data_IF_330289204663
#
_entry.id   IF_330289204663
#
_cell.length_a   1.000
_cell.length_b   1.000
_cell.length_c   1.000
_cell.angle_alpha   90.00
_cell.angle_beta   90.00
_cell.angle_gamma   90.00
#
_symmetry.space_group_name_H-M   'P 1'
#
loop_
_entity.id
_entity.type
_entity.pdbx_description
1 polymer ?
#
# COMPACT_ATOMS: atom_id res chain seq x y z
N UNK A 1 -7.22 26.27 5.88
CA UNK A 1 -6.48 25.40 4.36
C UNK A 1 -6.62 23.86 4.77
N UNK A 2 -6.93 22.96 4.21
CA UNK A 2 -7.63 21.62 4.31
C UNK A 2 -6.53 21.10 4.16
N UNK A 3 -5.11 21.25 3.89
CA UNK A 3 -3.94 20.77 3.32
C UNK A 3 -2.78 20.90 4.56
N UNK A 4 -3.46 22.07 4.86
CA UNK A 4 -2.47 22.23 6.69
C UNK A 4 -3.00 21.36 7.72
N UNK A 5 -4.58 21.04 7.76
CA UNK A 5 -4.83 20.32 8.24
C UNK A 5 -4.52 18.65 7.88
N UNK A 6 -4.57 18.05 7.06
CA UNK A 6 -4.59 17.10 6.66
C UNK A 6 -2.62 16.32 6.97
N UNK A 7 -1.95 17.71 7.04
CA UNK A 7 -1.15 17.34 7.20
C UNK A 7 -0.68 17.14 8.47
N UNK A 8 -0.95 18.43 9.08
CA UNK A 8 -0.97 18.14 10.86
C UNK A 8 -1.68 16.94 11.43
N UNK A 9 -2.74 16.38 10.74
CA UNK A 9 -3.56 15.15 11.09
C UNK A 9 -2.23 14.01 10.68
N UNK A 10 -1.56 14.43 9.38
CA UNK A 10 -0.92 12.89 9.26
C UNK A 10 0.67 12.71 9.97
N UNK A 11 0.67 13.87 10.68
CA UNK A 11 2.37 13.51 11.47
C UNK A 11 1.78 13.62 12.67
N UNK A 12 0.51 13.77 13.04
CA UNK A 12 0.21 13.42 14.56
C UNK A 12 -0.12 11.99 14.68
N UNK A 13 0.26 10.94 13.71
CA UNK A 13 -0.58 10.13 13.46
C UNK A 13 1.10 8.80 14.09
N UNK A 14 1.13 8.39 15.43
CA UNK A 14 1.91 7.37 16.21
C UNK A 14 1.74 6.09 16.19
N UNK A 15 2.03 5.23 16.62
CA UNK A 15 1.63 3.76 16.57
C UNK A 15 1.23 3.74 17.80
N UNK A 16 1.61 4.09 18.67
CA UNK A 16 1.47 4.35 20.55
C UNK A 16 0.36 5.15 20.92
N UNK A 17 -0.33 5.66 19.58
CA UNK A 17 -1.92 6.34 19.91
C UNK A 17 -2.89 5.31 19.45
N UNK A 18 -2.30 4.20 18.67
CA UNK A 18 -3.25 3.29 18.22
C UNK A 18 -3.80 1.88 19.37
N UNK A 19 -4.92 2.25 19.74
CA UNK A 19 -5.56 1.23 21.15
C UNK A 19 -5.68 -0.24 20.51
N UNK A 20 -5.60 -1.21 21.17
CA UNK A 20 -5.29 -2.81 21.26
C UNK A 20 -6.63 -3.14 19.93
N UNK A 21 -7.50 -2.91 20.04
CA UNK A 21 -8.67 -3.52 18.80
C UNK A 21 -8.31 -2.72 17.51
N UNK A 22 -8.18 -1.20 17.50
CA UNK A 22 -7.36 -0.63 16.15
C UNK A 22 -6.84 -1.55 15.75
N UNK A 23 -5.38 -1.61 16.34
CA UNK A 23 -4.21 -2.18 16.05
C UNK A 23 -4.12 -4.12 15.59
N UNK A 24 -5.38 -5.05 16.28
CA UNK A 24 -5.60 -5.90 16.18
C UNK A 24 -6.13 -6.13 14.20
N UNK A 25 -7.37 -5.15 14.43
CA UNK A 25 -7.97 -4.83 12.80
C UNK A 25 -7.20 -4.33 11.98
N UNK A 26 -6.02 -3.59 12.42
CA UNK A 26 -5.05 -3.08 11.33
C UNK A 26 -4.50 -4.04 10.90
N UNK A 27 -3.82 -4.72 11.65
CA UNK A 27 -3.02 -6.22 11.07
C UNK A 27 -3.70 -6.94 10.47
N UNK A 28 -4.64 -7.59 11.18
CA UNK A 28 -5.21 -8.27 10.17
C UNK A 28 -5.39 -7.64 8.52
N UNK A 29 -6.42 -6.69 8.51
CA UNK A 29 -6.79 -6.01 7.37
C UNK A 29 -4.86 -6.11 5.99
N UNK A 30 -3.73 -5.76 6.60
CA UNK A 30 -2.62 -5.94 6.08
C UNK A 30 -2.16 -7.35 5.77
N UNK A 31 -2.32 -8.34 6.52
CA UNK A 31 -2.40 -9.57 6.86
C UNK A 31 -3.30 -10.19 5.30
N UNK A 32 -4.69 -9.50 5.34
CA UNK A 32 -5.10 -9.93 4.20
C UNK A 32 -4.99 -9.41 2.58
N UNK A 33 -4.33 -8.20 2.84
CA UNK A 33 -3.78 -7.48 1.49
C UNK A 33 -2.43 -8.28 1.09
N UNK A 34 -1.97 -8.25 1.77
CA UNK A 34 -0.58 -9.17 1.68
C UNK A 34 -0.81 -10.49 1.17
N UNK A 35 -2.17 -10.98 1.46
CA UNK A 35 -2.61 -12.66 0.69
C UNK A 35 -2.50 -11.92 -0.61
N UNK A 36 -3.64 -11.46 -1.13
CA UNK A 36 -4.05 -10.54 -1.94
C UNK A 36 -2.58 -10.25 -3.17
N UNK A 37 -1.52 -9.37 -2.65
CA UNK A 37 -0.32 -9.50 -3.43
C UNK A 37 0.34 -10.66 -3.57
N UNK A 38 0.22 -11.76 -2.68
CA UNK A 38 0.55 -13.35 -2.84
C UNK A 38 0.36 -13.44 -3.91
N UNK A 39 -1.33 -13.74 -4.12
CA UNK A 39 -2.33 -14.27 -5.00
C UNK A 39 -1.62 -13.49 -6.55
N UNK A 40 -1.21 -12.40 -6.51
CA UNK A 40 -1.14 -11.57 -7.79
C UNK A 40 0.01 -12.16 -8.36
N UNK A 41 1.02 -12.91 -7.43
CA UNK A 41 2.54 -13.33 -7.96
C UNK A 41 2.15 -14.69 -8.64
N UNK A 42 0.85 -14.97 -8.79
CA UNK A 42 0.97 -16.47 -9.44
C UNK A 42 0.70 -16.16 -11.07
N UNK A 43 0.31 -14.71 -11.13
CA UNK A 43 0.38 -14.13 -12.71
C UNK A 43 1.46 -14.05 -13.19
N UNK A 44 2.30 -15.02 -13.89
CA UNK A 44 3.53 -15.39 -14.55
C UNK A 44 3.07 -14.87 -15.35
N UNK A 45 2.27 -14.25 -16.63
CA UNK A 45 2.16 -13.19 -17.67
C UNK A 45 2.76 -11.75 -17.20
N UNK A 46 1.83 -11.56 -16.14
CA UNK A 46 2.37 -10.21 -15.89
C UNK A 46 3.70 -10.13 -15.18
N UNK A 47 3.91 -10.76 -14.12
CA UNK A 47 5.62 -11.19 -13.88
C UNK A 47 6.37 -11.02 -14.98
N UNK A 48 6.28 -11.78 -16.32
CA UNK A 48 7.18 -11.84 -17.70
C UNK A 48 7.27 -10.32 -18.10
N UNK A 49 6.31 -9.41 -17.85
CA UNK A 49 6.19 -8.19 -18.49
C UNK A 49 6.92 -7.20 -17.38
N UNK A 50 6.69 -7.57 -16.51
CA UNK A 50 7.83 -7.01 -15.11
C UNK A 50 9.00 -7.46 -15.41
N UNK A 51 9.39 -8.47 -15.29
CA UNK A 51 11.22 -8.90 -16.21
C UNK A 51 11.67 -8.15 -17.15
N UNK A 52 10.79 -8.49 -18.49
CA UNK A 52 10.63 -7.71 -19.50
C UNK A 52 11.15 -6.28 -19.19
N UNK A 53 10.37 -5.42 -18.60
CA UNK A 53 10.50 -4.11 -18.79
C UNK A 53 11.86 -3.91 -17.66
N UNK A 54 11.77 -4.70 -16.64
CA UNK A 54 13.15 -4.31 -15.73
C UNK A 54 14.24 -4.61 -16.83
N UNK A 55 14.53 -5.61 -17.62
CA UNK A 55 15.49 -5.93 -18.28
C UNK A 55 15.86 -4.57 -19.37
N UNK A 56 15.19 -3.78 -19.79
CA UNK A 56 15.35 -2.73 -20.43
C UNK A 56 16.13 -1.60 -20.08
N UNK A 57 16.39 -1.24 -19.15
CA UNK A 57 16.65 -0.79 -17.35
C UNK A 57 17.05 -0.85 -16.57
N UNK A 58 18.07 -1.95 -16.30
CA UNK A 58 18.63 -2.51 -15.16
C UNK A 58 19.13 -1.44 -14.22
N UNK A 59 18.45 -1.35 -12.90
CA UNK A 59 19.22 -0.39 -11.69
C UNK A 59 19.39 -1.69 -10.53
N UNK A 60 20.31 -1.99 -10.23
CA UNK A 60 20.93 -2.84 -9.19
C UNK A 60 21.07 -2.19 -7.47
N UNK A 61 21.10 -0.98 -7.86
CA UNK A 61 20.82 -0.08 -6.44
C UNK A 61 19.28 0.42 -6.31
N UNK A 62 18.46 0.07 -7.14
CA UNK A 62 16.88 0.42 -7.22
C UNK A 62 15.99 -0.18 -6.09
N UNK A 63 14.59 -0.27 -6.31
CA UNK A 63 13.88 -0.93 -5.33
C UNK A 63 13.79 -2.58 -6.26
N UNK A 64 13.67 -3.59 -5.22
CA UNK A 64 12.72 -4.43 -5.69
C UNK A 64 12.06 -4.85 -6.34
N UNK A 65 11.53 -5.57 -7.16
CA UNK A 65 10.27 -6.03 -8.00
C UNK A 65 10.06 -7.12 -7.45
N UNK A 66 8.48 -6.82 -6.84
CA UNK A 66 8.36 -8.95 -6.10
C UNK A 66 7.91 -9.65 -7.10
N UNK A 67 8.83 -10.95 -7.10
CA UNK A 67 8.70 -12.23 -7.62
C UNK A 67 9.17 -12.33 -8.97
N UNK A 68 10.32 -11.62 -9.54
CA UNK A 68 10.91 -11.60 -10.97
C UNK A 68 12.52 -11.66 -10.17
N UNK A 69 13.03 -11.15 -9.20
CA UNK A 69 14.46 -11.25 -8.38
C UNK A 69 15.25 -10.31 -8.94
N UNK A 70 14.87 -9.23 -9.68
CA UNK A 70 15.47 -7.62 -9.91
C UNK A 70 14.70 -6.62 -9.09
N UNK A 71 15.32 -6.04 -9.53
CA UNK A 71 15.66 -3.97 -9.33
C UNK A 71 15.65 -3.14 -10.64
N UNK A 72 14.47 -2.03 -9.76
CA UNK A 72 13.95 -1.06 -11.16
C UNK A 72 14.25 -0.06 -10.30
N UNK A 73 14.28 1.31 -11.02
CA UNK A 73 14.13 2.54 -11.10
C UNK A 73 12.85 2.68 -9.83
N UNK A 74 12.82 3.80 -8.78
CA UNK A 74 12.31 3.54 -8.03
C UNK A 74 10.83 4.13 -8.38
N UNK A 75 10.54 4.67 -9.28
CA UNK A 75 9.13 4.97 -9.66
C UNK A 75 8.54 3.72 -10.59
N UNK A 76 9.33 3.04 -10.97
CA UNK A 76 9.31 1.98 -11.69
C UNK A 76 8.67 0.54 -10.91
N UNK A 77 9.66 0.48 -9.82
CA UNK A 77 9.18 -0.86 -8.84
C UNK A 77 7.85 0.07 -8.09
N UNK A 78 8.10 1.00 -7.30
CA UNK A 78 6.49 1.11 -6.64
C UNK A 78 5.32 1.05 -7.53
N UNK A 79 5.69 1.66 -9.01
CA UNK A 79 4.14 1.27 -9.98
C UNK A 79 3.81 -0.84 -9.91
N UNK A 80 4.99 -1.36 -10.35
CA UNK A 80 4.80 -2.42 -10.32
C UNK A 80 4.65 -3.03 -9.34
N UNK A 81 4.77 -3.01 -8.47
CA UNK A 81 4.71 -3.46 -6.63
C UNK A 81 2.96 -3.33 -6.45
N UNK A 82 2.76 -1.95 -6.73
CA UNK A 82 1.54 -1.00 -6.75
C UNK A 82 0.45 -2.25 -7.26
N UNK A 83 0.84 -2.49 -8.61
CA UNK A 83 0.01 -3.47 -9.70
C UNK A 83 -0.41 -4.87 -9.02
N UNK A 84 0.67 -5.18 -8.25
CA UNK A 84 0.15 -6.70 -7.64
C UNK A 84 -0.69 -6.40 -6.03
N UNK A 85 -0.85 -5.31 -5.99
CA UNK A 85 -1.43 -5.13 -4.95
C UNK A 85 -2.97 -5.09 -4.99
N UNK A 86 -3.37 -4.61 -6.35
CA UNK A 86 -5.08 -4.69 -6.83
C UNK A 86 -4.65 -6.02 -7.85
N UNK A 87 -3.79 -6.46 -8.58
CA UNK A 87 -4.27 -7.49 -9.51
C UNK A 87 -5.04 -8.60 -9.58
N UNK A 88 -4.54 -9.15 -8.29
CA UNK A 88 -5.70 -9.84 -7.68
C UNK A 88 -7.75 -9.56 -7.53
N UNK A 89 -8.27 -8.76 -7.22
CA UNK A 89 -9.07 -7.92 -6.61
C UNK A 89 -9.32 -8.84 -5.18
N UNK A 90 -8.54 -8.91 -4.68
CA UNK A 90 -8.62 -9.49 -3.06
C UNK A 90 -8.32 -8.23 -2.27
N UNK A 91 -8.92 -7.43 -1.87
CA UNK A 91 -8.63 -6.26 -1.31
C UNK A 91 -10.16 -5.80 -0.24
N UNK A 92 -9.94 -5.53 0.43
CA UNK A 92 -10.94 -4.69 0.70
C UNK A 92 -11.79 -3.97 0.93
N UNK A 93 -12.97 -3.10 0.54
CA UNK A 93 -13.90 -2.51 0.34
C UNK A 93 -14.79 -1.51 1.54
N UNK A 94 -14.30 -0.46 1.39
CA UNK A 94 -15.07 0.72 2.23
C UNK A 94 -16.19 1.28 1.82
N UNK A 95 -16.91 1.33 2.36
CA UNK A 95 -18.40 1.89 1.93
C UNK A 95 -19.04 3.07 2.80
N UNK A 96 -18.68 4.05 2.22
CA UNK A 96 -19.24 5.64 3.03
C UNK A 96 -20.48 5.27 3.82
N UNK A 97 -20.31 5.36 5.21
CA UNK A 97 -22.13 5.24 5.61
C UNK A 97 -22.64 6.02 5.56
N UNK A 98 -22.51 7.38 5.06
CA UNK A 98 -23.66 8.80 5.30
C UNK A 98 -23.46 9.27 3.61
N UNK A 99 -22.84 8.95 2.85
CA UNK A 99 -22.58 9.05 1.40
C UNK A 99 -22.13 7.69 0.23
N UNK A 100 -22.42 8.22 -1.20
CA UNK A 100 -22.27 6.82 -1.55
C UNK A 100 -21.04 6.67 -2.14
N UNK A 101 -20.07 6.93 -1.65
CA UNK A 101 -18.24 6.69 -1.72
C UNK A 101 -18.19 5.34 -1.33
N UNK A 102 -17.09 4.59 -1.87
CA UNK A 102 -16.25 3.80 -1.70
C UNK A 102 -14.82 3.73 -1.97
N UNK A 103 -14.08 3.16 -1.28
CA UNK A 103 -12.57 2.69 -1.73
C UNK A 103 -12.68 1.58 -1.46
N UNK A 104 -11.02 1.18 -2.15
CA UNK A 104 -10.28 0.36 -1.37
C UNK A 104 -8.61 0.69 -0.56
N UNK A 105 -8.87 0.63 1.01
CA UNK A 105 -7.67 1.48 1.38
C UNK A 105 -6.97 0.56 1.58
N UNK A 106 -7.25 -0.96 1.16
CA UNK A 106 -5.94 -1.72 1.08
C UNK A 106 -5.11 -1.39 0.13
N UNK A 107 -5.20 -0.95 -1.19
CA UNK A 107 -4.94 -0.74 -2.22
C UNK A 107 -3.32 -0.20 -2.09
N UNK A 108 -3.35 0.84 -0.49
CA UNK A 108 -2.16 1.35 -0.19
C UNK A 108 -0.90 0.50 0.27
N UNK A 109 -1.16 -0.29 0.50
CA UNK A 109 -0.56 -1.57 1.47
C UNK A 109 0.66 -2.09 0.60
N UNK A 110 0.73 -2.22 -0.74
CA UNK A 110 1.63 -2.84 -1.39
C UNK A 110 2.47 -1.12 -1.89
N UNK A 111 2.21 -0.05 -1.71
CA UNK A 111 3.04 1.30 -1.75
C UNK A 111 3.87 1.08 -0.53
N UNK A 112 3.46 1.39 0.79
CA UNK A 112 3.52 1.31 2.01
C UNK A 112 4.79 0.26 2.28
N UNK A 113 4.48 -1.15 1.76
CA UNK A 113 5.89 -2.19 2.48
C UNK A 113 6.55 -2.06 0.89
N UNK A 114 6.73 -1.80 0.01
CA UNK A 114 7.92 -1.18 -0.92
C UNK A 114 8.56 -0.21 -0.23
N UNK A 115 7.62 0.94 0.13
CA UNK A 115 9.08 1.89 0.82
C UNK A 115 9.27 1.51 2.03
N UNK A 116 8.60 0.62 2.77
CA UNK A 116 9.00 0.30 4.06
C UNK A 116 10.24 -0.34 3.90
N UNK A 117 10.56 -1.43 3.16
CA UNK A 117 11.55 -2.51 2.57
C UNK A 117 12.56 -1.60 1.96
N UNK A 118 12.38 -0.41 0.54
CA UNK A 118 13.49 -0.04 0.36
C UNK A 118 14.12 1.27 1.72
N UNK A 119 13.66 2.04 2.51
CA UNK A 119 13.98 2.86 3.39
C UNK A 119 14.07 2.34 4.99
N UNK A 120 14.50 0.59 5.24
CA UNK A 120 14.87 -0.21 5.81
C UNK A 120 14.02 0.54 7.33
N UNK A 121 12.15 0.47 7.63
CA UNK A 121 11.67 1.10 8.08
C UNK A 121 11.15 0.00 9.37
N UNK A 122 10.99 0.88 10.42
CA UNK A 122 10.27 0.08 11.39
C UNK A 122 8.68 -0.48 11.44
N UNK A 123 8.74 -1.81 11.75
CA UNK A 123 6.89 -2.26 11.53
C UNK A 123 6.23 -1.55 12.36
N UNK A 124 6.18 -0.47 13.63
CA UNK A 124 5.65 0.71 14.00
C UNK A 124 5.53 1.84 12.47
N UNK A 125 6.33 2.26 12.08
CA UNK A 125 6.02 2.74 11.28
C UNK A 125 5.79 2.62 9.75
N UNK A 126 5.66 1.34 9.60
CA UNK A 126 4.53 0.08 8.72
C UNK A 126 3.41 0.69 9.25
N UNK A 127 2.91 0.48 10.35
CA UNK A 127 1.47 0.16 10.66
C UNK A 127 1.15 1.43 10.87
N UNK A 128 1.54 2.68 11.25
CA UNK A 128 1.45 4.19 11.48
C UNK A 128 0.99 4.49 9.88
N UNK A 129 2.16 4.49 9.34
CA UNK A 129 1.55 4.99 7.74
C UNK A 129 0.55 4.10 6.61
N UNK A 130 0.23 2.90 7.30
CA UNK A 130 -0.90 2.02 6.66
C UNK A 130 -2.13 2.85 7.47
N UNK A 131 -2.09 2.84 8.85
CA UNK A 131 -3.39 3.25 9.45
C UNK A 131 -3.59 4.92 8.57
N UNK A 132 -2.40 5.71 8.67
CA UNK A 132 -2.97 6.98 8.02
C UNK A 132 -2.97 7.04 6.37
N UNK A 133 -2.61 5.87 5.40
CA UNK A 133 -3.31 5.90 4.42
C UNK A 133 -4.82 5.09 4.32
N UNK A 134 -5.27 4.52 5.03
CA UNK A 134 -6.75 4.57 5.90
C UNK A 134 -7.63 5.20 5.86
N UNK A 135 -7.36 6.35 6.84
CA UNK A 135 -7.80 7.06 7.34
C UNK A 135 -7.94 8.20 6.45
N UNK A 136 -6.98 8.68 5.20
CA UNK A 136 -7.05 9.27 4.56
C UNK A 136 -8.09 8.50 3.19
N UNK A 137 -7.83 7.46 2.86
CA UNK A 137 -8.88 6.91 1.84
C UNK A 137 -10.42 6.55 1.99
N UNK A 138 -10.64 6.25 3.51
CA UNK A 138 -12.11 6.25 3.56
C UNK A 138 -12.20 7.44 4.16
N UNK A 139 -11.43 8.94 4.40
CA UNK A 139 -11.91 10.26 4.54
C UNK A 139 -12.26 10.99 3.47
N UNK A 140 -11.28 10.78 2.12
CA UNK A 140 -11.93 11.28 1.01
C UNK A 140 -12.89 10.54 0.69
N UNK A 141 -13.17 9.31 0.56
CA UNK A 141 -14.67 8.27 -0.09
C UNK A 141 -15.58 9.02 0.76
N UNK A 142 -15.55 9.39 2.24
CA UNK A 142 -16.85 10.14 3.05
C UNK A 142 -16.91 11.42 2.27
N UNK A 143 -16.27 12.56 1.43
CA UNK A 143 -16.26 13.83 1.73
C UNK A 143 -16.35 14.02 0.10
N UNK A 144 -16.16 13.02 -0.40
CA UNK A 144 -16.10 13.37 -1.87
C UNK A 144 -16.70 12.59 -2.73
N UNK A 145 -18.57 12.27 -2.58
CA UNK A 145 -19.10 11.84 -3.47
C UNK A 145 -20.63 11.96 -3.25
#
# INVERSE_FOLDING_TARGET
MLEKRLARFTHDIRFDSLDKATLHLLKRNILDSYAGICASLQDTYLLGKYDRLTSMLPDDNGINVWGIGRAAHESEAVFMNSILGRRSDLVNTYISPNNVGGSHPSDNVSLVLTLGDWMNTSGEDILSSIYAAYLLSCGFANFYS
#
